data_IF_004044662499
#
_entry.id   IF_004044662499
#
_cell.length_a   1.000
_cell.length_b   1.000
_cell.length_c   1.000
_cell.angle_alpha   90.00
_cell.angle_beta   90.00
_cell.angle_gamma   90.00
#
_symmetry.space_group_name_H-M   'P 1'
#
loop_
_entity.id
_entity.type
_entity.pdbx_description
1 polymer ?
#
# COMPACT_ATOMS: atom_id res chain seq x y z
N UNK A 1 52.10 33.56 -6.25
CA UNK A 1 50.97 33.10 -6.89
C UNK A 1 49.74 34.37 -6.53
N UNK A 2 49.05 34.97 -7.57
CA UNK A 2 47.99 35.63 -7.24
C UNK A 2 46.52 35.02 -7.11
N UNK A 3 45.81 35.17 -5.57
CA UNK A 3 45.00 34.28 -5.21
C UNK A 3 43.70 35.49 -5.59
N UNK A 4 42.61 34.49 -6.63
CA UNK A 4 42.02 35.53 -7.36
C UNK A 4 40.78 35.74 -6.40
N UNK A 5 40.52 36.51 -5.40
CA UNK A 5 39.79 36.39 -4.60
C UNK A 5 38.35 36.76 -4.76
N UNK A 6 38.36 36.72 -5.85
CA UNK A 6 36.73 36.81 -6.87
C UNK A 6 36.36 35.14 -6.99
N UNK A 7 36.90 34.60 -7.13
CA UNK A 7 37.02 32.92 -7.46
C UNK A 7 36.58 32.52 -6.47
N UNK A 8 37.03 32.64 -5.08
CA UNK A 8 36.99 31.97 -3.93
C UNK A 8 35.70 32.67 -3.25
N UNK A 9 35.19 33.60 -3.63
CA UNK A 9 33.94 33.71 -3.41
C UNK A 9 32.50 33.24 -3.97
N UNK A 10 33.43 32.98 -5.07
CA UNK A 10 31.64 32.40 -6.00
C UNK A 10 31.95 30.76 -5.28
N UNK A 11 33.24 29.87 -5.49
CA UNK A 11 32.86 29.03 -4.42
C UNK A 11 32.35 28.45 -3.33
N UNK A 12 32.67 29.72 -2.31
CA UNK A 12 31.92 29.91 -1.05
C UNK A 12 30.52 29.51 -1.39
N UNK A 13 29.62 30.86 -2.25
CA UNK A 13 28.81 31.10 -2.44
C UNK A 13 28.14 30.02 -2.22
N UNK A 14 28.55 29.09 -3.70
CA UNK A 14 27.84 27.66 -4.53
C UNK A 14 28.06 27.14 -3.28
N UNK A 15 28.99 26.49 -2.67
CA UNK A 15 28.73 25.51 -1.43
C UNK A 15 27.92 26.04 -0.44
N UNK A 16 27.67 27.28 0.02
CA UNK A 16 26.49 27.77 1.36
C UNK A 16 25.26 27.22 -0.05
N UNK A 17 24.83 27.59 -1.12
CA UNK A 17 24.14 27.75 -1.75
C UNK A 17 23.17 25.94 -2.10
N UNK A 18 24.59 24.96 -2.46
CA UNK A 18 24.44 23.25 -2.41
C UNK A 18 23.79 23.01 -1.18
N UNK A 19 24.48 23.84 -0.02
CA UNK A 19 23.78 22.80 1.32
C UNK A 19 22.70 23.88 2.11
N UNK A 20 21.72 24.46 1.37
CA UNK A 20 21.17 25.04 1.65
C UNK A 20 19.56 24.21 0.81
N UNK A 21 20.30 23.69 -0.02
CA UNK A 21 19.02 22.86 -1.07
C UNK A 21 19.09 21.65 -0.53
N UNK A 22 20.12 20.86 0.19
CA UNK A 22 20.14 19.45 0.91
C UNK A 22 18.91 18.98 1.94
N UNK A 23 18.33 18.16 2.00
CA UNK A 23 17.14 17.82 2.35
C UNK A 23 17.46 16.34 2.78
N UNK A 24 17.04 15.73 4.08
CA UNK A 24 17.67 14.66 4.88
C UNK A 24 16.35 14.14 5.18
N UNK A 25 16.04 12.84 4.85
CA UNK A 25 15.29 12.16 5.42
C UNK A 25 14.85 11.47 6.99
N UNK A 26 13.98 11.76 7.29
CA UNK A 26 13.78 10.48 8.61
C UNK A 26 12.56 9.34 8.23
N UNK A 27 12.86 8.37 8.58
CA UNK A 27 11.74 7.36 8.30
C UNK A 27 11.41 6.51 9.77
N UNK A 28 10.36 6.66 10.40
CA UNK A 28 9.54 6.08 10.95
C UNK A 28 8.33 4.90 10.54
N UNK A 29 8.76 3.32 11.16
CA UNK A 29 8.18 2.35 10.63
C UNK A 29 7.70 1.48 12.32
N UNK A 30 6.54 1.32 11.68
CA UNK A 30 5.72 0.66 13.39
C UNK A 30 5.12 -0.42 13.18
N UNK A 31 5.14 -1.86 13.24
CA UNK A 31 4.13 -2.61 12.92
C UNK A 31 3.15 -3.00 14.14
N UNK A 32 1.88 -2.95 13.40
CA UNK A 32 0.90 -3.51 14.48
C UNK A 32 0.21 -5.13 14.41
N UNK A 33 0.34 -5.85 14.97
CA UNK A 33 -0.16 -6.93 14.91
C UNK A 33 -1.96 -6.99 15.54
N UNK A 34 -2.96 -8.07 14.94
CA UNK A 34 -3.83 -8.45 15.79
C UNK A 34 -4.23 -9.70 15.29
N UNK A 35 -4.86 -10.55 16.21
CA UNK A 35 -4.70 -12.05 15.53
C UNK A 35 -6.22 -12.04 16.20
N UNK A 36 -6.78 -13.02 15.68
CA UNK A 36 -8.12 -13.61 15.82
C UNK A 36 -8.76 -14.55 15.38
N UNK A 37 -9.93 -15.33 15.79
CA UNK A 37 -10.17 -16.63 15.17
C UNK A 37 -11.51 -16.34 14.87
N UNK A 38 -11.74 -17.07 13.75
CA UNK A 38 -13.16 -16.85 12.94
C UNK A 38 -14.04 -17.90 13.24
N UNK A 39 -15.29 -17.34 13.06
CA UNK A 39 -16.59 -18.65 13.42
C UNK A 39 -16.14 -20.08 12.85
N UNK A 40 -15.58 -20.15 12.10
CA UNK A 40 -15.19 -21.63 11.39
C UNK A 40 -13.83 -22.14 12.39
N UNK A 41 -13.69 -21.28 13.08
CA UNK A 41 -12.19 -21.93 13.72
C UNK A 41 -11.15 -21.90 13.36
N UNK A 42 -10.99 -21.14 12.16
CA UNK A 42 -9.53 -20.94 12.02
C UNK A 42 -9.04 -20.03 12.71
N UNK A 43 -7.86 -19.82 12.52
CA UNK A 43 -7.01 -18.58 13.17
C UNK A 43 -5.94 -17.60 12.11
N UNK A 44 -6.37 -16.24 12.30
CA UNK A 44 -5.62 -15.49 11.43
C UNK A 44 -5.03 -14.11 12.03
N UNK A 45 -4.14 -13.72 11.39
CA UNK A 45 -3.06 -12.77 12.06
C UNK A 45 -3.51 -11.54 11.12
N UNK A 46 -3.47 -10.46 11.36
CA UNK A 46 -3.28 -9.59 10.74
C UNK A 46 -1.67 -8.50 10.51
N UNK A 47 -0.50 -8.33 10.09
CA UNK A 47 0.10 -7.57 10.26
C UNK A 47 -0.03 -6.08 9.84
N UNK A 48 -0.12 -4.98 10.39
CA UNK A 48 -0.33 -3.46 9.62
C UNK A 48 1.34 -2.59 9.56
N UNK A 49 1.83 -2.76 8.94
CA UNK A 49 3.29 -1.74 9.10
C UNK A 49 3.15 -0.70 7.95
N UNK A 50 2.97 0.41 9.22
CA UNK A 50 2.75 2.04 9.10
C UNK A 50 4.25 2.50 8.60
N UNK A 51 4.69 3.86 7.95
CA UNK A 51 5.36 3.89 7.52
C UNK A 51 5.30 5.40 7.15
N UNK A 52 6.28 6.22 7.97
CA UNK A 52 6.13 7.61 8.01
C UNK A 52 7.51 8.27 7.56
N UNK A 53 7.55 8.85 6.45
CA UNK A 53 9.04 9.57 5.77
C UNK A 53 8.70 10.60 5.94
N UNK A 54 9.40 11.69 6.71
CA UNK A 54 9.56 13.12 6.90
C UNK A 54 10.44 14.10 5.89
N UNK A 55 10.83 14.82 5.17
CA UNK A 55 11.66 15.49 4.60
C UNK A 55 11.75 16.64 5.96
N UNK A 56 13.20 16.65 5.71
CA UNK A 56 14.00 17.54 6.63
C UNK A 56 14.96 18.60 5.68
N UNK A 57 14.43 20.13 6.12
CA UNK A 57 15.74 20.90 5.40
C UNK A 57 17.10 20.64 6.48
N UNK A 58 18.54 20.28 5.99
CA UNK A 58 19.36 19.87 7.05
C UNK A 58 19.99 21.08 7.80
N UNK A 59 19.97 22.65 7.14
CA UNK A 59 20.17 23.43 7.41
C UNK A 59 19.34 24.78 8.44
N UNK A 60 17.97 24.22 7.75
CA UNK A 60 16.92 25.17 8.15
C UNK A 60 16.41 24.19 9.40
N UNK A 61 15.93 23.06 9.55
CA UNK A 61 15.49 22.19 10.22
C UNK A 61 14.00 22.04 9.97
N UNK A 62 13.85 22.63 8.59
CA UNK A 62 11.82 22.60 8.47
C UNK A 62 11.62 21.52 7.89
N UNK A 63 10.72 21.19 8.37
CA UNK A 63 9.82 19.84 7.64
C UNK A 63 8.89 20.29 6.93
N UNK A 64 9.52 19.56 5.36
CA UNK A 64 9.11 19.65 3.75
C UNK A 64 7.47 19.30 3.94
N UNK A 65 7.49 17.86 4.53
CA UNK A 65 6.15 17.22 4.71
C UNK A 65 6.81 15.89 4.91
N UNK A 66 5.44 14.90 5.57
CA UNK A 66 5.40 13.48 6.10
C UNK A 66 4.53 13.12 5.19
N UNK A 67 5.03 11.95 4.30
CA UNK A 67 4.59 11.00 3.47
C UNK A 67 4.10 9.60 4.41
N UNK A 68 2.61 9.81 4.73
CA UNK A 68 2.49 8.21 5.31
C UNK A 68 2.45 6.83 4.16
N UNK A 69 2.84 5.93 4.39
CA UNK A 69 2.44 4.96 3.77
C UNK A 69 2.23 3.53 4.75
N UNK A 70 1.22 2.54 4.24
CA UNK A 70 0.92 1.31 5.20
C UNK A 70 1.26 0.11 3.78
N UNK A 71 1.52 -1.29 4.72
CA UNK A 71 1.08 -2.35 4.07
C UNK A 71 0.59 -3.45 4.77
N UNK A 72 -0.31 -3.98 4.29
CA UNK A 72 -0.93 -5.44 4.92
C UNK A 72 -0.28 -6.67 4.93
N UNK A 73 -0.20 -7.60 5.72
CA UNK A 73 -0.28 -9.24 5.46
C UNK A 73 -1.24 -9.82 6.44
N UNK A 74 -1.32 -10.51 5.52
CA UNK A 74 -2.53 -11.24 6.14
C UNK A 74 -2.32 -13.08 6.20
N UNK A 75 -2.29 -13.50 7.49
CA UNK A 75 -1.67 -14.39 7.54
C UNK A 75 -2.71 -15.59 8.12
N UNK A 76 -3.14 -17.33 7.07
CA UNK A 76 -4.12 -17.98 8.21
C UNK A 76 -3.42 -19.13 8.50
N UNK A 77 -3.27 -19.26 9.85
CA UNK A 77 -2.46 -20.63 10.07
C UNK A 77 -3.19 -22.14 9.35
N UNK A 78 -4.17 -22.02 9.72
CA UNK A 78 -4.87 -23.56 9.02
C UNK A 78 -5.73 -23.32 7.98
N UNK A 79 -5.76 -23.40 6.86
CA UNK A 79 -4.34 -23.49 5.72
C UNK A 79 -3.29 -22.48 6.18
N UNK A 80 -2.31 -23.08 5.87
CA UNK A 80 -1.08 -21.73 5.87
C UNK A 80 -0.89 -20.89 4.73
N UNK A 81 -1.38 -19.25 4.70
CA UNK A 81 -1.92 -19.31 3.53
C UNK A 81 -1.63 -17.69 3.86
N UNK A 82 -0.54 -16.93 3.14
CA UNK A 82 -0.51 -15.80 3.36
C UNK A 82 -0.97 -14.56 2.11
N UNK A 83 -1.38 -13.73 2.33
CA UNK A 83 -1.22 -12.75 1.58
C UNK A 83 -1.02 -10.92 1.71
N UNK A 84 -0.18 -10.66 0.93
CA UNK A 84 0.18 -9.47 1.13
C UNK A 84 0.42 -8.80 -0.41
N UNK A 85 -0.49 -7.32 -0.26
CA UNK A 85 -0.42 -6.37 -1.59
C UNK A 85 -0.16 -5.18 -1.02
N UNK A 86 1.11 -4.85 -0.47
CA UNK A 86 1.47 -3.76 -0.15
C UNK A 86 0.41 -2.71 0.35
N UNK A 87 -0.23 -1.76 -0.11
CA UNK A 87 -0.89 -0.77 0.08
C UNK A 87 -2.17 -1.13 -0.15
N UNK A 88 -2.88 -2.37 -0.25
CA UNK A 88 -4.18 -2.88 -0.17
C UNK A 88 -4.71 -3.69 0.64
N UNK A 89 -5.73 -2.73 1.35
CA UNK A 89 -6.52 -3.19 3.03
C UNK A 89 -7.60 -4.32 2.28
N UNK A 90 -7.01 -5.42 3.60
CA UNK A 90 -8.10 -6.77 3.37
C UNK A 90 -9.39 -6.54 3.95
N UNK A 91 -10.42 -6.93 3.91
CA UNK A 91 -11.84 -6.80 4.26
C UNK A 91 -12.43 -8.35 4.66
N UNK A 92 -12.75 -8.96 3.45
CA UNK A 92 -13.26 -10.11 3.47
C UNK A 92 -12.51 -11.52 3.19
N UNK A 93 -12.62 -12.57 3.72
CA UNK A 93 -12.20 -13.90 3.52
C UNK A 93 -13.60 -14.53 2.65
N UNK A 94 -13.35 -15.19 1.96
CA UNK A 94 -14.46 -16.44 1.41
C UNK A 94 -13.88 -17.63 1.22
N UNK A 95 -14.15 -18.39 1.84
CA UNK A 95 -13.84 -19.78 1.94
C UNK A 95 -14.99 -20.70 1.00
N UNK A 96 -14.42 -21.45 0.49
CA UNK A 96 -14.96 -22.66 -0.45
C UNK A 96 -14.37 -23.55 -0.37
N UNK A 97 -15.24 -24.80 -0.66
CA UNK A 97 -14.70 -26.08 -0.83
C UNK A 97 -13.14 -26.48 -0.96
N UNK A 98 -12.49 -25.90 -2.15
CA UNK A 98 -11.27 -26.23 -2.54
C UNK A 98 -10.87 -25.00 -2.55
N UNK A 99 -11.32 -23.55 -2.26
CA UNK A 99 -10.38 -22.69 -2.22
C UNK A 99 -10.15 -20.99 -1.77
N UNK A 100 -9.74 -20.52 -1.30
CA UNK A 100 -10.00 -19.05 -0.77
C UNK A 100 -9.79 -18.35 -1.72
N UNK A 101 -11.27 -17.39 -1.25
CA UNK A 101 -10.85 -16.07 -2.34
C UNK A 101 -10.54 -14.53 -1.23
N UNK A 102 -10.47 -13.55 -1.21
CA UNK A 102 -10.09 -12.58 -0.90
C UNK A 102 -10.46 -11.17 -1.42
N UNK A 103 -11.38 -10.33 -0.42
CA UNK A 103 -11.67 -9.24 -1.00
C UNK A 103 -11.13 -7.95 -0.19
N UNK A 104 -10.41 -7.00 -1.18
CA UNK A 104 -9.93 -6.08 -0.33
C UNK A 104 -9.70 -4.67 -1.29
N UNK A 105 -9.85 -3.71 -0.46
CA UNK A 105 -9.79 -1.99 -1.17
C UNK A 105 -8.15 -1.93 -1.30
N UNK A 106 -8.68 -1.24 -2.76
CA UNK A 106 -7.19 -0.76 -2.85
C UNK A 106 -7.30 0.81 -3.66
N UNK A 107 -6.15 1.80 -3.24
CA UNK A 107 -6.35 3.26 -3.95
C UNK A 107 -5.69 3.12 -4.92
N UNK A 108 -6.45 3.50 -6.17
CA UNK A 108 -5.98 3.32 -7.45
C UNK A 108 -5.41 4.77 -7.95
N UNK A 109 -4.71 4.90 -8.38
CA UNK A 109 -4.00 6.25 -9.59
C UNK A 109 -4.74 6.33 -10.90
N UNK A 110 -5.34 7.39 -10.98
CA UNK A 110 -6.03 7.38 -12.70
C UNK A 110 -5.31 8.62 -13.20
N UNK A 111 -4.87 9.15 -14.09
CA UNK A 111 -4.64 10.24 -14.94
C UNK A 111 -5.94 10.83 -15.38
N UNK A 112 -6.40 11.95 -14.63
CA UNK A 112 -7.73 12.89 -15.52
C UNK A 112 -7.17 13.75 -16.44
N UNK A 113 -7.70 14.32 -17.18
CA UNK A 113 -7.25 15.59 -17.81
C UNK A 113 -8.31 16.71 -17.14
N UNK A 114 -8.00 17.55 -17.08
CA UNK A 114 -8.39 18.89 -16.33
C UNK A 114 -8.32 20.11 -17.20
N UNK A 115 -9.52 20.60 -17.66
CA UNK A 115 -9.48 21.84 -18.27
C UNK A 115 -9.88 23.06 -17.61
N UNK A 116 -8.82 24.40 -17.29
CA UNK A 116 -9.36 25.44 -16.41
C UNK A 116 -10.51 26.12 -16.97
N UNK A 117 -11.64 26.58 -16.50
CA UNK A 117 -12.09 27.30 -17.13
C UNK A 117 -11.95 28.65 -17.21
N UNK A 118 -10.75 29.39 -16.80
CA UNK A 118 -10.18 30.75 -16.93
C UNK A 118 -9.25 31.04 -18.12
N UNK A 119 -8.19 30.19 -18.37
CA UNK A 119 -7.24 29.89 -18.91
C UNK A 119 -7.88 28.96 -20.58
N UNK A 120 -8.76 28.01 -20.40
CA UNK A 120 -8.84 27.42 -21.64
C UNK A 120 -7.78 25.95 -21.63
N UNK A 121 -6.83 26.22 -20.69
CA UNK A 121 -5.56 25.02 -20.79
C UNK A 121 -6.01 23.97 -19.85
N UNK A 122 -5.20 23.05 -20.59
CA UNK A 122 -5.83 21.89 -20.10
C UNK A 122 -4.40 20.73 -19.50
N UNK A 123 -4.60 20.47 -18.43
CA UNK A 123 -3.53 19.92 -17.45
C UNK A 123 -4.09 18.34 -17.49
N UNK A 124 -3.33 17.51 -17.31
CA UNK A 124 -3.28 16.07 -16.42
C UNK A 124 -3.06 15.58 -14.84
N UNK A 125 -3.95 15.50 -14.41
CA UNK A 125 -3.54 15.58 -12.76
C UNK A 125 -4.53 14.09 -12.39
N UNK A 126 -3.54 13.93 -11.13
CA UNK A 126 -3.83 12.24 -10.95
C UNK A 126 -5.01 12.53 -9.61
N UNK A 127 -6.07 11.52 -9.93
CA UNK A 127 -7.23 11.14 -9.11
C UNK A 127 -6.87 10.22 -8.57
N UNK A 128 -7.23 9.56 -7.48
CA UNK A 128 -6.92 8.11 -7.01
C UNK A 128 -8.58 7.96 -6.59
N UNK A 129 -8.78 6.95 -6.19
CA UNK A 129 -10.44 6.06 -6.50
C UNK A 129 -10.03 5.18 -5.02
N UNK A 130 -10.90 4.63 -4.49
CA UNK A 130 -10.76 3.64 -4.13
C UNK A 130 -11.93 2.59 -4.48
N UNK A 131 -11.19 1.22 -4.74
CA UNK A 131 -11.72 0.29 -5.98
C UNK A 131 -11.94 -1.07 -5.15
N UNK A 132 -12.71 -1.77 -4.79
CA UNK A 132 -12.74 -3.24 -4.48
C UNK A 132 -11.89 -3.84 -5.57
N UNK A 133 -11.46 -4.66 -4.94
CA UNK A 133 -10.56 -5.95 -5.37
C UNK A 133 -10.71 -6.86 -5.20
N UNK A 134 -10.55 -8.30 -6.02
CA UNK A 134 -10.64 -9.59 -5.70
C UNK A 134 -9.62 -10.46 -6.01
N UNK A 135 -9.13 -11.40 -5.38
CA UNK A 135 -8.63 -12.42 -5.25
C UNK A 135 -8.71 -13.62 -5.12
N UNK A 136 -8.01 -14.58 -5.79
CA UNK A 136 -8.51 -16.07 -5.54
C UNK A 136 -7.18 -17.04 -4.84
N UNK A 137 -7.10 -17.85 -3.75
CA UNK A 137 -5.86 -18.16 -3.78
C UNK A 137 -5.54 -19.35 -4.56
N UNK A 138 -4.58 -19.89 -5.05
CA UNK A 138 -4.06 -21.00 -5.63
C UNK A 138 -3.31 -21.28 -4.66
N UNK A 139 -2.93 -22.30 -4.67
CA UNK A 139 -2.33 -23.45 -3.94
C UNK A 139 -1.58 -24.64 -4.40
N UNK A 140 -0.41 -24.74 -5.95
CA UNK A 140 -0.04 -25.19 -6.68
C UNK A 140 1.40 -26.61 -5.42
N UNK A 141 1.47 -26.15 -4.36
CA UNK A 141 2.31 -26.87 -3.54
C UNK A 141 2.13 -28.17 -3.37
N UNK A 142 2.70 -29.52 -3.77
CA UNK A 142 2.60 -30.64 -3.63
C UNK A 142 3.52 -31.39 -2.52
N UNK A 143 3.53 -32.81 -2.25
CA UNK A 143 4.54 -33.15 -1.17
C UNK A 143 4.75 -31.99 0.20
N UNK A 144 3.60 -32.41 1.17
CA UNK A 144 3.79 -32.19 2.50
C UNK A 144 4.08 -30.52 2.42
N UNK A 145 3.97 -29.44 1.15
CA UNK A 145 4.54 -28.29 1.00
C UNK A 145 5.46 -27.48 0.75
N UNK A 146 6.37 -28.65 0.15
CA UNK A 146 7.88 -28.64 -0.33
C UNK A 146 8.21 -28.30 -1.42
N UNK A 147 7.20 -28.46 -2.66
CA UNK A 147 7.72 -28.30 -3.59
C UNK A 147 6.07 -27.78 -4.39
N UNK A 148 6.40 -26.31 -4.92
CA UNK A 148 5.23 -25.71 -5.76
C UNK A 148 5.35 -24.84 -5.43
N UNK A 149 4.55 -23.51 -5.66
CA UNK A 149 4.24 -21.57 -5.13
C UNK A 149 2.70 -22.18 -4.65
N UNK A 150 2.62 -20.80 -3.90
CA UNK A 150 1.20 -20.33 -3.59
C UNK A 150 1.23 -19.07 -4.06
N UNK A 151 -0.12 -18.62 -4.69
CA UNK A 151 -0.18 -17.71 -5.10
C UNK A 151 -1.18 -16.61 -5.09
N UNK A 152 -1.87 -15.33 -5.32
CA UNK A 152 -3.20 -15.04 -5.52
C UNK A 152 -3.37 -14.22 -7.01
N UNK A 153 -4.36 -14.91 -7.35
CA UNK A 153 -5.01 -14.45 -8.13
C UNK A 153 -5.76 -13.68 -8.64
N UNK A 154 -6.28 -12.11 -9.47
CA UNK A 154 -7.14 -11.45 -9.82
C UNK A 154 -8.31 -12.15 -10.23
N UNK A 155 -9.48 -11.94 -9.71
CA UNK A 155 -10.53 -12.16 -10.36
C UNK A 155 -11.83 -10.84 -10.61
N UNK A 156 -12.95 -11.50 -11.22
CA UNK A 156 -13.70 -9.93 -11.39
C UNK A 156 -14.73 -10.14 -10.47
N UNK A 157 -15.15 -8.83 -10.32
CA UNK A 157 -16.31 -8.85 -9.44
C UNK A 157 -17.68 -9.48 -9.60
N UNK A 158 -17.79 -9.94 -10.70
CA UNK A 158 -18.92 -10.38 -11.25
C UNK A 158 -18.52 -12.24 -10.53
N UNK A 159 -17.33 -12.55 -10.78
CA UNK A 159 -16.93 -13.72 -10.56
C UNK A 159 -16.98 -13.75 -9.07
N UNK A 160 -16.27 -13.06 -8.77
CA UNK A 160 -16.57 -12.94 -6.84
C UNK A 160 -17.81 -12.87 -6.22
N UNK A 161 -18.73 -12.78 -6.99
CA UNK A 161 -20.03 -12.37 -6.46
C UNK A 161 -20.94 -13.22 -6.47
N UNK A 162 -21.11 -14.28 -7.68
CA UNK A 162 -21.25 -15.36 -8.39
C UNK A 162 -21.26 -16.56 -7.34
N UNK A 163 -19.99 -16.81 -6.91
CA UNK A 163 -19.86 -17.96 -5.70
C UNK A 163 -19.56 -17.54 -4.15
N UNK A 164 -19.83 -16.41 -3.90
CA UNK A 164 -19.82 -15.73 -2.42
C UNK A 164 -21.41 -16.34 -1.97
N UNK A 165 -22.14 -16.59 -2.77
CA UNK A 165 -23.59 -17.63 -2.81
C UNK A 165 -23.72 -18.83 -1.89
N UNK A 166 -22.05 -19.38 -2.74
CA UNK A 166 -22.04 -20.87 -2.18
C UNK A 166 -20.80 -20.99 -1.17
N UNK A 167 -20.33 -20.11 -0.55
CA UNK A 167 -18.96 -20.10 0.28
C UNK A 167 -19.41 -19.35 1.46
N UNK A 168 -18.78 -19.51 2.93
CA UNK A 168 -18.72 -18.52 4.16
C UNK A 168 -17.48 -17.47 3.58
N UNK A 169 -18.53 -16.27 4.08
CA UNK A 169 -17.70 -14.94 4.12
C UNK A 169 -17.62 -14.45 5.28
N UNK A 170 -15.98 -14.29 5.86
CA UNK A 170 -15.88 -13.47 6.94
C UNK A 170 -15.13 -12.56 7.16
N UNK A 171 -15.18 -11.43 8.11
CA UNK A 171 -14.57 -10.34 8.16
C UNK A 171 -13.21 -10.54 7.92
N UNK A 172 -12.03 -9.53 7.66
CA UNK A 172 -10.79 -9.73 8.49
C UNK A 172 -10.53 -8.68 8.98
N UNK A 173 -10.08 -8.35 10.37
CA UNK A 173 -10.18 -7.21 11.40
C UNK A 173 -9.01 -6.63 11.19
N UNK A 174 -9.43 -5.14 10.55
CA UNK A 174 -8.51 -4.47 10.07
C UNK A 174 -8.84 -2.84 10.98
N UNK A 175 -8.22 -1.70 10.57
CA UNK A 175 -8.54 -0.63 11.24
C UNK A 175 -9.38 0.13 9.94
N UNK A 176 -9.69 -0.31 9.08
CA UNK A 176 -10.73 0.52 8.32
C UNK A 176 -10.19 1.48 7.67
N UNK A 177 -8.81 1.80 7.19
CA UNK A 177 -7.92 2.74 6.64
C UNK A 177 -8.82 3.45 5.38
N UNK A 178 -9.04 2.38 4.51
CA UNK A 178 -9.67 2.32 3.08
C UNK A 178 -11.03 1.67 3.18
N UNK A 179 -12.40 2.93 2.69
CA UNK A 179 -13.46 2.76 2.77
C UNK A 179 -13.86 3.04 1.26
N UNK A 180 -14.74 2.01 0.53
CA UNK A 180 -15.22 2.23 -1.01
C UNK A 180 -16.23 2.28 -1.08
N UNK A 181 -16.80 4.10 -1.44
CA UNK A 181 -17.36 4.83 -1.42
C UNK A 181 -18.57 4.14 -2.61
N UNK A 182 -19.37 3.45 -2.95
CA UNK A 182 -20.38 2.96 -3.87
C UNK A 182 -20.86 4.66 -4.60
N UNK A 183 -20.44 4.79 -5.30
CA UNK A 183 -21.55 6.24 -6.29
C UNK A 183 -22.54 5.36 -6.76
#
# INVERSE_FOLDING_TARGET
MKINFKAINYTILFAFSVSILSCKSNTQESTTEKSSVLPNGMRLTVFKTNKDKTSIGILTGTNYGTTHTYKYNVLLHEPDVNWSLGSGEPKNFLFCKDTIYIHYANKNNYPITVTDSVTNSTTTKNNYKMESMYQKHVDNRYFFNLFGDDFWLDVSPKRYNEIKNSCEEYAIPNDGELTVTSK
#
